data_IF_767182205533
#
_entry.id   IF_767182205533
#
_cell.length_a   1.000
_cell.length_b   1.000
_cell.length_c   1.000
_cell.angle_alpha   90.00
_cell.angle_beta   90.00
_cell.angle_gamma   90.00
#
_symmetry.space_group_name_H-M   'P 1'
#
loop_
_entity.id
_entity.type
_entity.pdbx_description
1 polymer ?
#
# COMPACT_ATOMS: atom_id res chain seq x y z
N UNK A 1 35.95 -28.25 19.12
CA UNK A 1 34.35 -28.59 18.60
C UNK A 1 33.61 -28.02 18.80
N UNK A 2 33.50 -27.69 20.40
CA UNK A 2 32.24 -26.35 20.63
C UNK A 2 32.38 -24.76 20.20
N UNK A 3 33.78 -24.31 20.18
CA UNK A 3 34.18 -23.09 19.45
C UNK A 3 33.40 -22.67 18.18
N UNK A 4 33.91 -23.91 17.41
CA UNK A 4 32.90 -24.16 15.64
C UNK A 4 31.79 -24.01 16.01
N UNK A 5 30.57 -24.71 16.69
CA UNK A 5 29.62 -24.78 16.57
C UNK A 5 29.04 -23.18 17.10
N UNK A 6 29.92 -23.21 18.07
CA UNK A 6 29.53 -21.56 18.17
C UNK A 6 29.53 -20.64 17.27
N UNK A 7 30.37 -20.59 16.50
CA UNK A 7 31.09 -19.67 15.05
C UNK A 7 30.05 -19.88 14.21
N UNK A 8 29.29 -21.30 13.82
CA UNK A 8 28.33 -21.60 12.85
C UNK A 8 26.95 -21.02 12.98
N UNK A 9 26.76 -20.93 14.66
CA UNK A 9 25.31 -20.83 14.86
C UNK A 9 24.60 -19.25 15.33
N UNK A 10 26.18 -18.30 15.13
CA UNK A 10 26.56 -17.00 14.76
C UNK A 10 26.44 -16.46 13.41
N UNK A 11 27.16 -17.54 12.93
CA UNK A 11 26.95 -17.05 11.48
C UNK A 11 25.59 -17.80 10.88
N UNK A 12 24.71 -18.93 11.26
CA UNK A 12 23.55 -18.52 11.18
C UNK A 12 22.31 -17.76 11.57
N UNK A 13 22.56 -16.92 12.58
CA UNK A 13 21.75 -16.05 13.01
C UNK A 13 21.66 -14.55 12.63
N UNK A 14 23.16 -14.15 12.32
CA UNK A 14 23.51 -12.83 11.34
C UNK A 14 22.41 -12.29 10.24
N UNK A 15 21.74 -13.32 9.15
CA UNK A 15 21.38 -12.97 8.20
C UNK A 15 19.74 -12.83 8.88
N UNK A 16 19.50 -13.73 10.01
CA UNK A 16 18.00 -13.11 10.38
C UNK A 16 18.06 -11.90 11.38
N UNK A 17 18.98 -12.00 12.39
CA UNK A 17 19.06 -10.58 13.08
C UNK A 17 18.97 -9.74 11.86
N UNK A 18 20.00 -9.29 10.79
CA UNK A 18 20.10 -8.27 10.11
C UNK A 18 18.39 -8.37 8.97
N UNK A 19 17.86 -9.33 9.35
CA UNK A 19 16.59 -9.15 8.47
C UNK A 19 15.29 -8.65 9.57
N UNK A 20 15.45 -8.64 10.73
CA UNK A 20 15.04 -8.40 11.70
C UNK A 20 14.27 -6.76 11.83
N UNK A 21 15.96 -6.61 11.86
CA UNK A 21 16.55 -4.80 12.20
C UNK A 21 16.37 -3.68 10.69
N UNK A 22 16.23 -4.65 9.34
CA UNK A 22 15.60 -3.15 8.84
C UNK A 22 14.31 -3.37 8.77
N UNK A 23 13.25 -4.60 9.16
CA UNK A 23 11.90 -4.66 9.13
C UNK A 23 11.16 -3.53 9.67
N UNK A 24 12.47 -3.22 10.75
CA UNK A 24 12.07 -2.49 12.31
C UNK A 24 12.03 -1.03 11.85
N UNK A 25 13.33 -0.93 11.25
CA UNK A 25 13.32 0.38 10.96
C UNK A 25 12.32 0.95 10.01
N UNK A 26 12.33 0.10 8.75
CA UNK A 26 11.68 0.61 8.04
C UNK A 26 9.67 1.10 8.39
N UNK A 27 9.45 0.00 9.47
CA UNK A 27 7.90 -0.23 10.14
C UNK A 27 8.06 1.20 10.72
N UNK A 28 8.90 1.80 11.53
CA UNK A 28 8.95 2.95 11.98
C UNK A 28 8.86 4.00 11.04
N UNK A 29 9.47 4.22 9.70
CA UNK A 29 9.31 4.92 8.72
C UNK A 29 7.82 5.20 8.26
N UNK A 30 7.42 3.83 8.33
CA UNK A 30 5.78 3.86 7.40
C UNK A 30 5.13 4.39 8.53
N UNK A 31 5.41 4.19 10.20
CA UNK A 31 4.81 4.27 11.07
C UNK A 31 4.47 5.99 11.30
N UNK A 32 5.77 6.81 11.37
CA UNK A 32 6.05 8.31 10.61
C UNK A 32 4.84 8.73 9.84
N UNK A 33 4.89 8.29 8.67
CA UNK A 33 4.54 8.95 7.44
C UNK A 33 2.89 8.31 8.15
N UNK A 34 2.38 7.44 8.80
CA UNK A 34 1.06 7.32 8.52
C UNK A 34 0.48 8.30 9.49
N UNK A 35 1.31 8.74 10.22
CA UNK A 35 0.91 9.87 11.31
C UNK A 35 0.99 11.52 10.97
N UNK A 36 1.60 11.86 9.46
CA UNK A 36 1.70 12.63 8.86
C UNK A 36 0.51 13.57 8.29
N UNK A 37 -0.01 15.00 8.88
CA UNK A 37 -0.84 15.41 8.09
C UNK A 37 -0.42 16.18 6.48
N UNK A 38 -1.12 14.61 5.55
CA UNK A 38 -0.48 14.62 4.13
C UNK A 38 -2.06 15.13 3.16
N UNK A 39 -1.44 15.40 2.06
CA UNK A 39 -2.30 16.93 1.51
C UNK A 39 -3.15 15.21 0.49
N UNK A 40 -3.94 14.98 -0.01
CA UNK A 40 -4.69 14.04 -1.04
C UNK A 40 -4.87 14.60 -2.84
N UNK A 41 -3.72 14.22 -3.63
CA UNK A 41 -4.19 14.46 -5.35
C UNK A 41 -4.56 13.36 -5.44
N UNK A 42 -5.41 13.49 -6.73
CA UNK A 42 -6.20 12.48 -7.82
C UNK A 42 -5.53 12.44 -9.13
N UNK A 43 -5.04 11.45 -9.21
CA UNK A 43 -4.27 11.65 -10.88
C UNK A 43 -6.11 10.51 -11.62
N UNK A 44 -6.33 11.03 -12.94
CA UNK A 44 -7.22 10.88 -13.62
C UNK A 44 -7.08 10.93 -15.02
N UNK A 45 -7.08 10.17 -15.29
CA UNK A 45 -7.62 9.52 -16.97
C UNK A 45 -8.28 10.85 -17.88
N UNK A 46 -7.62 11.22 -19.05
CA UNK A 46 -8.14 12.50 -19.42
C UNK A 46 -8.39 11.18 -21.03
N UNK A 47 -9.88 11.55 -21.67
CA UNK A 47 -10.26 11.43 -22.97
C UNK A 47 -9.61 12.63 -23.95
N UNK A 48 -9.35 12.20 -25.56
CA UNK A 48 -8.58 12.77 -26.28
C UNK A 48 -9.25 14.52 -26.38
N UNK A 49 -10.78 14.54 -25.70
CA UNK A 49 -11.17 16.01 -25.55
C UNK A 49 -10.54 16.68 -24.08
N UNK A 50 -10.16 15.89 -23.33
CA UNK A 50 -9.74 16.63 -22.65
C UNK A 50 -10.57 16.38 -21.22
N UNK A 51 -12.12 15.59 -21.61
CA UNK A 51 -12.68 15.18 -20.19
C UNK A 51 -12.39 14.17 -19.14
N UNK A 52 -12.61 13.69 -18.08
CA UNK A 52 -12.79 13.07 -17.16
C UNK A 52 -13.07 11.93 -17.66
N UNK A 53 -12.59 10.67 -17.71
CA UNK A 53 -13.24 9.05 -17.77
C UNK A 53 -12.68 8.64 -16.68
N UNK A 54 -14.00 7.73 -16.31
CA UNK A 54 -14.29 7.51 -15.19
C UNK A 54 -14.86 8.41 -14.28
N UNK A 55 -15.17 9.75 -15.01
CA UNK A 55 -15.72 10.01 -13.46
C UNK A 55 -16.70 9.65 -12.32
N UNK A 56 -17.61 8.84 -12.98
CA UNK A 56 -18.69 8.04 -12.04
C UNK A 56 -17.85 7.52 -10.67
N UNK A 57 -16.37 7.22 -10.86
CA UNK A 57 -15.95 6.67 -9.59
C UNK A 57 -15.40 7.37 -8.78
N UNK A 58 -15.80 9.08 -9.25
CA UNK A 58 -14.84 9.88 -8.38
C UNK A 58 -16.07 10.63 -7.37
N UNK A 59 -15.64 11.13 -5.88
CA UNK A 59 -16.32 12.09 -5.61
C UNK A 59 -15.75 13.12 -5.36
N UNK A 60 -16.77 14.34 -5.73
CA UNK A 60 -15.96 15.60 -6.82
C UNK A 60 -15.84 16.92 -5.77
N UNK A 61 -15.97 16.39 -4.63
CA UNK A 61 -15.67 17.52 -3.23
C UNK A 61 -14.31 17.54 -2.49
N UNK A 62 -13.20 16.65 -3.47
CA UNK A 62 -12.06 16.78 -3.00
C UNK A 62 -11.25 16.57 -3.85
N UNK A 63 -11.41 17.52 -5.12
CA UNK A 63 -10.58 17.13 -6.60
C UNK A 63 -9.39 18.41 -6.79
N UNK A 64 -8.15 17.75 -6.88
CA UNK A 64 -6.80 18.14 -7.16
C UNK A 64 -6.62 17.81 -8.31
N UNK A 65 -7.12 17.95 -9.64
CA UNK A 65 -6.63 17.08 -10.48
C UNK A 65 -5.62 17.76 -11.49
N UNK A 66 -4.72 17.07 -11.84
CA UNK A 66 -4.18 17.53 -12.85
C UNK A 66 -3.89 16.33 -14.45
N UNK A 67 -3.97 17.30 -14.71
CA UNK A 67 -3.71 16.34 -16.57
C UNK A 67 -2.53 15.32 -16.83
N UNK A 68 -3.02 14.12 -16.94
CA UNK A 68 -2.61 13.18 -17.60
C UNK A 68 -2.42 13.29 -19.06
N UNK A 69 -1.53 13.09 -19.90
CA UNK A 69 -0.85 13.16 -21.28
C UNK A 69 -0.72 11.85 -21.48
N UNK A 70 -1.91 11.42 -22.33
CA UNK A 70 -1.85 10.19 -22.73
C UNK A 70 -0.32 9.81 -23.62
N UNK A 71 0.42 8.77 -23.28
CA UNK A 71 2.18 8.96 -24.11
C UNK A 71 1.54 7.64 -25.11
N UNK A 72 0.82 6.85 -25.15
CA UNK A 72 0.52 5.77 -26.04
C UNK A 72 1.21 4.63 -25.47
N UNK A 73 1.00 4.65 -24.43
CA UNK A 73 1.62 3.43 -23.58
C UNK A 73 0.86 2.99 -23.17
N UNK A 74 -0.65 2.21 -23.56
CA UNK A 74 -1.64 1.98 -23.09
C UNK A 74 -1.55 0.45 -22.72
N UNK A 75 -1.27 0.40 -21.27
CA UNK A 75 -2.05 -0.76 -20.38
C UNK A 75 -1.94 -0.10 -18.93
N UNK A 76 -2.23 1.57 -18.62
CA UNK A 76 -2.47 1.74 -17.60
C UNK A 76 -3.94 2.52 -17.74
N UNK A 77 -4.72 2.50 -18.62
CA UNK A 77 -6.06 2.85 -18.70
C UNK A 77 -6.85 2.97 -17.61
N UNK A 78 -7.00 1.83 -16.87
CA UNK A 78 -7.49 1.45 -16.43
C UNK A 78 -7.30 1.69 -14.86
N UNK A 79 -6.11 2.24 -13.92
CA UNK A 79 -5.81 2.59 -13.07
C UNK A 79 -6.17 4.19 -12.55
N UNK A 80 -6.54 4.09 -11.52
CA UNK A 80 -6.70 5.18 -10.87
C UNK A 80 -5.63 5.57 -9.70
N UNK A 81 -4.99 6.76 -9.70
CA UNK A 81 -4.03 6.71 -8.74
C UNK A 81 -4.10 7.75 -7.83
N UNK A 82 -3.86 7.77 -6.67
CA UNK A 82 -4.21 8.42 -5.21
C UNK A 82 -2.94 8.90 -4.80
N UNK A 83 -2.49 10.09 -4.87
CA UNK A 83 -1.21 10.38 -4.18
C UNK A 83 -1.32 11.39 -3.12
N UNK A 84 -0.29 10.89 -2.15
CA UNK A 84 -0.12 11.90 -0.75
C UNK A 84 0.80 12.57 -0.52
N UNK A 85 0.97 13.82 -0.65
CA UNK A 85 1.94 15.07 -0.22
C UNK A 85 2.54 15.02 1.29
N UNK A 86 3.89 15.53 1.60
CA UNK A 86 3.90 16.08 2.76
C UNK A 86 4.18 18.09 2.65
N UNK A 87 4.46 18.83 3.38
CA UNK A 87 4.33 19.91 3.60
C UNK A 87 5.56 20.53 2.51
N UNK A 88 7.01 19.54 1.99
CA UNK A 88 7.51 19.94 1.70
C UNK A 88 7.47 19.21 -0.04
N UNK A 89 6.14 19.18 -0.26
CA UNK A 89 5.28 18.66 -1.20
C UNK A 89 6.41 17.17 -2.02
N UNK A 90 6.96 16.67 -0.70
CA UNK A 90 7.48 14.95 -1.52
C UNK A 90 6.19 13.91 -0.99
N UNK A 91 6.39 13.03 -2.64
CA UNK A 91 5.59 11.76 -2.30
C UNK A 91 5.17 11.37 -1.09
N UNK A 92 4.89 10.86 0.02
CA UNK A 92 4.94 10.12 0.90
C UNK A 92 4.04 8.64 0.66
N UNK A 93 3.05 9.00 0.56
CA UNK A 93 2.65 7.52 -0.03
C UNK A 93 1.79 7.70 -1.56
N UNK A 94 1.60 6.50 -2.20
CA UNK A 94 0.67 6.47 -3.53
C UNK A 94 -0.30 5.11 -3.82
N UNK A 95 -1.71 5.61 -3.95
CA UNK A 95 -2.79 4.10 -3.74
C UNK A 95 -2.75 4.25 -5.17
N UNK A 96 -2.91 3.06 -5.61
CA UNK A 96 -3.42 2.45 -7.19
C UNK A 96 -4.72 1.43 -6.59
N UNK A 97 -5.63 1.86 -7.68
CA UNK A 97 -6.81 0.95 -7.91
C UNK A 97 -7.14 0.55 -9.09
N UNK A 98 -7.94 -0.70 -9.35
CA UNK A 98 -8.42 -0.31 -10.66
C UNK A 98 -9.43 -0.06 -11.30
N UNK A 99 -9.75 0.76 -12.12
CA UNK A 99 -10.77 1.34 -12.37
C UNK A 99 -12.09 0.87 -12.50
N UNK A 100 -12.51 -0.33 -12.87
CA UNK A 100 -13.45 -1.20 -12.68
C UNK A 100 -14.17 -1.75 -11.30
N UNK A 101 -13.60 -0.75 -9.98
CA UNK A 101 -14.22 -1.62 -8.94
C UNK A 101 -13.25 -1.95 -8.36
N UNK A 102 -12.22 -2.44 -9.00
CA UNK A 102 -11.20 -3.96 -7.94
C UNK A 102 -10.57 -3.02 -7.19
N UNK A 103 -10.32 -3.88 -5.69
CA UNK A 103 -10.38 -3.55 -4.31
C UNK A 103 -8.70 -3.12 -4.46
N UNK A 104 -7.57 -3.52 -4.68
CA UNK A 104 -6.26 -3.34 -4.69
C UNK A 104 -5.85 -2.93 -5.71
N UNK A 105 -4.80 -2.63 -6.38
CA UNK A 105 -3.82 -2.70 -7.43
C UNK A 105 -2.76 -2.71 -6.79
N UNK A 106 -2.15 -1.75 -6.09
CA UNK A 106 -0.87 -1.67 -5.28
C UNK A 106 -1.32 0.04 -4.51
N UNK A 107 -0.19 -0.08 -3.27
CA UNK A 107 0.32 1.17 -2.04
C UNK A 107 1.80 1.10 -2.12
N UNK A 108 2.39 2.09 -2.34
CA UNK A 108 3.63 2.69 -1.97
C UNK A 108 3.91 3.55 -1.23
N UNK A 109 4.79 3.33 -0.52
CA UNK A 109 5.38 4.29 0.59
C UNK A 109 6.71 4.61 0.41
N UNK A 110 7.18 5.97 0.55
CA UNK A 110 8.62 6.48 -0.28
C UNK A 110 8.83 7.61 1.07
N UNK A 111 10.25 7.40 1.19
CA UNK A 111 11.10 8.20 2.54
C UNK A 111 11.40 9.74 1.62
N UNK A 112 11.39 10.55 2.68
CA UNK A 112 12.29 11.84 2.35
C UNK A 112 13.13 12.58 1.05
N UNK A 113 13.58 10.75 0.79
CA UNK A 113 14.68 11.29 -0.25
C UNK A 113 13.81 10.87 -1.79
N UNK A 114 12.06 10.78 -1.68
CA UNK A 114 11.21 9.74 -2.84
C UNK A 114 11.65 8.21 -3.20
N UNK A 115 12.63 7.78 -2.65
CA UNK A 115 12.92 6.63 -2.61
C UNK A 115 12.18 5.44 -2.10
N UNK A 116 11.36 4.54 -2.80
CA UNK A 116 10.21 3.35 -2.44
C UNK A 116 11.12 2.75 -1.18
N UNK A 117 10.22 2.78 0.50
CA UNK A 117 10.72 1.57 1.15
C UNK A 117 9.90 0.72 1.02
N UNK A 118 8.39 0.46 0.96
CA UNK A 118 7.29 -0.59 1.52
C UNK A 118 6.58 -0.01 0.24
N UNK A 119 6.46 -1.34 -0.20
CA UNK A 119 5.01 -1.60 -1.32
C UNK A 119 4.02 -2.79 -0.78
N UNK A 120 3.03 -2.84 -1.21
CA UNK A 120 2.24 -3.56 -0.96
C UNK A 120 1.57 -3.71 -2.31
N UNK A 121 1.28 -4.96 -3.09
CA UNK A 121 0.68 -5.56 -4.65
C UNK A 121 -0.33 -6.09 -4.78
N UNK A 122 -1.44 -6.32 -5.59
CA UNK A 122 -2.50 -7.43 -5.59
C UNK A 122 -2.76 -7.61 -7.19
N UNK A 123 -2.56 -8.30 -7.79
CA UNK A 123 -2.58 -8.56 -8.86
C UNK A 123 -3.51 -9.74 -8.75
N UNK A 124 -5.37 -9.99 -9.20
CA UNK A 124 -6.11 -11.20 -9.26
C UNK A 124 -5.58 -11.37 -7.61
N UNK A 125 -5.93 -13.02 -8.09
CA UNK A 125 -6.11 -13.80 -6.96
C UNK A 125 -4.86 -14.62 -6.98
N UNK A 126 -3.79 -14.74 -7.18
CA UNK A 126 -2.47 -15.18 -7.34
C UNK A 126 -1.80 -14.76 -7.26
N UNK A 127 -1.54 -13.39 -7.52
CA UNK A 127 0.05 -12.65 -7.37
C UNK A 127 -0.05 -11.25 -6.68
N UNK A 128 0.17 -11.91 -4.91
CA UNK A 128 0.35 -10.70 -4.05
C UNK A 128 0.90 -10.30 -3.07
N UNK A 129 1.73 -9.40 -2.26
CA UNK A 129 2.63 -9.57 -1.77
C UNK A 129 2.92 -7.92 -1.20
N UNK A 130 4.05 -8.36 -0.33
CA UNK A 130 4.71 -7.17 0.80
C UNK A 130 6.10 -6.93 0.12
N UNK A 131 6.27 -5.60 -0.63
CA UNK A 131 7.78 -5.31 -0.47
C UNK A 131 8.43 -4.91 0.49
N UNK A 132 9.24 -4.16 0.95
CA UNK A 132 10.15 -4.09 2.09
C UNK A 132 12.04 -3.33 1.06
N UNK A 133 12.30 -2.33 1.07
CA UNK A 133 13.37 -1.85 0.45
C UNK A 133 14.06 -1.10 1.43
N UNK A 134 15.09 -1.20 1.94
CA UNK A 134 16.69 -0.52 2.36
C UNK A 134 17.21 -0.22 1.66
N UNK A 135 18.42 0.41 2.20
CA UNK A 135 19.58 0.58 1.34
C UNK A 135 20.41 -0.56 1.00
N UNK A 136 20.10 -1.83 1.34
CA UNK A 136 20.81 -2.52 0.32
C UNK A 136 19.96 -3.29 -0.75
N UNK A 137 18.53 -3.08 -0.47
CA UNK A 137 17.85 -3.07 -2.19
C UNK A 137 16.64 -3.48 -1.48
N UNK A 138 15.84 -4.40 -2.37
CA UNK A 138 14.23 -4.71 -1.94
C UNK A 138 14.66 -6.23 -1.78
N UNK A 139 13.78 -6.15 -0.60
CA UNK A 139 13.64 -7.58 0.64
C UNK A 139 11.80 -8.21 0.42
N UNK A 140 11.61 -8.35 -0.58
CA UNK A 140 10.19 -9.55 -0.89
C UNK A 140 9.24 -10.47 0.04
N UNK A 141 8.45 -10.25 0.38
CA UNK A 141 7.86 -10.99 1.17
C UNK A 141 6.53 -11.21 0.19
N UNK A 142 6.71 -13.09 -0.03
CA UNK A 142 5.90 -13.62 -1.44
C UNK A 142 6.19 -13.14 -2.22
N UNK A 143 7.20 -13.80 -3.09
CA UNK A 143 7.60 -13.75 -4.74
C UNK A 143 6.32 -14.42 -5.25
N UNK A 144 5.91 -13.34 -6.45
CA UNK A 144 5.09 -14.00 -7.63
C UNK A 144 5.94 -15.40 -7.96
N UNK A 145 5.09 -16.73 -8.57
CA UNK A 145 5.64 -17.94 -8.55
C UNK A 145 6.86 -17.66 -10.50
N UNK A 146 7.99 -18.33 -9.83
CA UNK A 146 9.18 -18.25 -10.62
C UNK A 146 8.69 -18.25 -12.47
N UNK A 147 8.94 -17.11 -13.05
CA UNK A 147 8.47 -16.92 -14.28
C UNK A 147 7.53 -15.20 -14.13
N UNK A 148 6.61 -15.13 -13.78
CA UNK A 148 6.30 -13.98 -13.71
C UNK A 148 6.65 -12.31 -13.37
N UNK A 149 8.14 -12.72 -13.51
CA UNK A 149 8.72 -10.97 -13.49
C UNK A 149 9.88 -11.12 -13.95
N UNK A 150 10.14 -11.82 -15.20
CA UNK A 150 10.91 -11.30 -15.83
C UNK A 150 10.81 -10.45 -16.48
N UNK A 151 9.50 -10.06 -17.17
CA UNK A 151 9.24 -8.93 -17.99
C UNK A 151 8.80 -7.88 -17.15
N UNK A 152 8.79 -6.71 -16.84
CA UNK A 152 7.90 -5.39 -16.44
C UNK A 152 7.15 -5.35 -15.96
N UNK A 153 6.94 -5.98 -14.07
CA UNK A 153 5.82 -6.04 -13.23
C UNK A 153 5.72 -5.27 -12.19
N UNK A 154 6.88 -5.52 -11.84
CA UNK A 154 7.47 -4.87 -10.42
C UNK A 154 8.56 -2.94 -10.61
N UNK A 155 8.78 -2.79 -11.77
CA UNK A 155 9.31 -1.14 -12.40
C UNK A 155 8.05 -0.41 -12.35
N UNK A 156 6.92 -1.19 -12.87
CA UNK A 156 5.26 -0.24 -13.09
C UNK A 156 4.84 -0.15 -11.63
N UNK A 157 4.94 -1.23 -11.29
CA UNK A 157 4.13 -0.91 -9.75
C UNK A 157 5.00 0.07 -9.28
N UNK A 158 6.16 0.04 -8.75
CA UNK A 158 6.66 1.06 -7.62
C UNK A 158 7.41 2.10 -8.41
N UNK A 159 7.20 2.60 -9.22
CA UNK A 159 7.91 4.01 -9.59
C UNK A 159 8.44 4.79 -8.87
N UNK A 160 9.91 5.08 -8.71
CA UNK A 160 10.28 5.97 -8.01
C UNK A 160 9.72 7.45 -8.05
N UNK A 161 9.87 8.46 -7.23
CA UNK A 161 8.53 9.62 -6.81
C UNK A 161 9.07 10.35 -8.27
N UNK A 162 10.46 10.71 -8.49
CA UNK A 162 11.37 10.89 -9.48
C UNK A 162 10.74 10.56 -11.19
N UNK A 163 10.73 9.49 -11.33
CA UNK A 163 9.97 8.65 -12.39
C UNK A 163 8.42 9.01 -12.33
N UNK A 164 7.43 9.01 -11.21
CA UNK A 164 6.41 9.31 -11.22
C UNK A 164 5.99 10.88 -11.37
N UNK A 165 6.41 12.05 -11.21
CA UNK A 165 6.97 13.24 -11.76
C UNK A 165 6.98 13.85 -12.89
N UNK A 166 8.39 12.74 -13.58
CA UNK A 166 8.44 13.20 -15.12
C UNK A 166 7.49 12.00 -15.67
N UNK A 167 7.05 11.19 -15.49
CA UNK A 167 6.31 10.42 -16.35
C UNK A 167 5.02 11.49 -16.50
N UNK A 168 4.38 11.62 -15.26
CA UNK A 168 3.17 12.51 -15.38
C UNK A 168 2.99 13.96 -15.48
N UNK A 169 4.17 14.05 -15.47
CA UNK A 169 4.25 16.02 -15.91
C UNK A 169 4.03 16.55 -14.72
N UNK A 170 4.04 15.97 -13.83
CA UNK A 170 3.60 16.76 -11.87
C UNK A 170 4.39 18.22 -11.80
N UNK A 171 3.91 18.79 -12.79
CA UNK A 171 4.30 20.38 -12.56
C UNK A 171 3.36 20.67 -11.06
N UNK A 172 3.94 20.31 -9.74
CA UNK A 172 3.81 20.66 -8.70
C UNK A 172 2.74 21.66 -8.66
N UNK A 173 1.77 21.95 -8.68
CA UNK A 173 0.84 22.70 -8.79
C UNK A 173 0.43 23.44 -7.09
N UNK A 174 0.63 24.72 -7.79
CA UNK A 174 0.21 25.46 -6.21
C UNK A 174 0.02 24.94 -5.02
N UNK A 175 -0.26 24.64 -4.17
CA UNK A 175 -0.69 24.04 -3.11
C UNK A 175 -2.59 24.63 -2.70
N UNK A 176 -3.38 23.72 -3.21
CA UNK A 176 -4.54 24.48 -2.93
C UNK A 176 -4.97 24.81 -1.73
N UNK A 177 -5.26 26.30 -1.84
CA UNK A 177 -5.70 26.82 -0.54
C UNK A 177 -5.70 26.48 0.35
N UNK A 178 -6.86 25.94 -0.05
CA UNK A 178 -8.17 24.42 0.84
C UNK A 178 -7.95 22.84 1.11
N UNK A 179 -6.88 22.55 0.81
CA UNK A 179 -7.00 21.06 0.00
C UNK A 179 -7.14 20.40 1.94
N UNK A 180 -7.77 19.34 1.50
CA UNK A 180 -7.99 18.53 2.86
C UNK A 180 -6.67 17.97 3.26
N UNK A 181 -6.44 17.62 4.62
CA UNK A 181 -5.38 16.65 5.21
C UNK A 181 -5.92 15.88 6.16
N UNK A 182 -5.04 14.48 5.36
CA UNK A 182 -5.30 13.75 5.80
C UNK A 182 -4.15 12.77 6.41
N UNK A 183 -4.39 11.74 7.48
CA UNK A 183 -3.66 10.63 8.13
C UNK A 183 -4.06 9.34 8.16
N UNK A 184 -3.25 8.35 8.30
CA UNK A 184 -3.04 6.92 8.11
C UNK A 184 -3.52 6.44 9.51
N UNK A 185 -3.47 7.45 10.44
CA UNK A 185 -3.45 6.54 12.15
C UNK A 185 -4.81 5.73 11.89
N UNK A 186 -5.22 4.40 12.51
CA UNK A 186 -6.23 3.78 12.20
C UNK A 186 -7.25 4.29 13.40
N UNK A 187 -8.49 4.52 12.60
CA UNK A 187 -9.99 4.96 13.47
C UNK A 187 -11.10 3.42 13.08
N UNK A 188 -11.88 3.84 14.12
CA UNK A 188 -12.91 3.37 13.83
C UNK A 188 -13.90 3.99 12.60
N UNK A 189 -14.55 2.89 11.86
CA UNK A 189 -15.13 3.33 10.60
C UNK A 189 -14.37 3.55 9.52
N UNK A 190 -13.19 3.85 9.63
CA UNK A 190 -11.90 3.62 8.18
C UNK A 190 -12.12 2.18 7.49
N UNK A 191 -12.00 2.53 6.36
CA UNK A 191 -12.27 1.41 5.30
C UNK A 191 -10.45 1.15 5.20
N UNK A 192 -9.96 0.04 5.07
CA UNK A 192 -8.68 -0.78 4.75
C UNK A 192 -8.86 -1.57 3.51
N UNK A 193 -7.16 -2.57 3.81
CA UNK A 193 -7.30 -3.48 2.37
C UNK A 193 -6.77 -4.35 3.43
N UNK A 194 -6.84 -5.41 3.68
CA UNK A 194 -6.08 -6.83 4.36
C UNK A 194 -5.04 -6.87 3.42
N UNK A 195 -4.07 -6.82 3.88
CA UNK A 195 -2.51 -7.68 3.26
C UNK A 195 -2.34 -8.32 3.85
N UNK A 196 -2.92 -9.32 4.63
CA UNK A 196 -2.63 -10.92 5.06
C UNK A 196 -4.05 -11.91 4.17
N UNK A 197 -3.42 -13.02 3.92
CA UNK A 197 -4.47 -14.25 3.38
C UNK A 197 -5.17 -14.75 4.73
N UNK A 198 -5.31 -14.25 5.96
CA UNK A 198 -5.78 -14.69 7.30
C UNK A 198 -5.95 -13.57 8.26
N UNK A 199 -6.55 -14.07 9.29
CA UNK A 199 -7.05 -13.11 10.33
C UNK A 199 -6.74 -14.18 11.68
N UNK A 200 -7.77 -14.00 12.63
CA UNK A 200 -7.62 -14.13 13.92
C UNK A 200 -9.22 -14.05 14.73
N UNK A 201 -9.27 -15.00 15.44
CA UNK A 201 -10.78 -15.03 16.36
C UNK A 201 -10.33 -14.42 17.43
N UNK A 202 -8.89 -13.85 18.00
CA UNK A 202 -8.79 -12.93 19.24
C UNK A 202 -7.65 -12.26 18.85
N UNK A 203 -7.29 -11.14 19.65
CA UNK A 203 -5.77 -10.58 19.63
C UNK A 203 -4.81 -12.12 20.16
N UNK A 204 -3.70 -12.35 19.27
CA UNK A 204 -3.01 -13.72 19.42
C UNK A 204 -3.74 -15.05 19.49
N UNK A 205 -4.59 -14.99 19.18
CA UNK A 205 -5.58 -15.80 18.91
C UNK A 205 -5.10 -17.17 17.65
N UNK A 206 -6.26 -17.79 17.63
CA UNK A 206 -5.80 -18.92 16.76
C UNK A 206 -6.10 -18.17 15.47
N UNK A 207 -5.09 -18.26 14.29
CA UNK A 207 -4.75 -17.90 12.68
C UNK A 207 -6.10 -18.92 11.80
N UNK A 208 -6.99 -18.22 10.84
CA UNK A 208 -7.45 -18.94 10.32
C UNK A 208 -7.34 -18.07 8.73
N UNK A 209 -8.53 -18.93 8.26
CA UNK A 209 -8.33 -18.32 6.43
C UNK A 209 -10.05 -17.99 6.20
N UNK A 210 -10.80 -18.44 7.40
CA UNK A 210 -12.37 -18.59 7.23
C UNK A 210 -12.62 -17.28 8.22
N UNK A 211 -13.27 -16.66 8.30
CA UNK A 211 -13.69 -15.41 9.47
C UNK A 211 -15.36 -16.43 10.09
N UNK A 212 -15.30 -15.58 11.18
CA UNK A 212 -16.51 -15.77 12.40
C UNK A 212 -17.79 -16.22 11.32
N UNK A 213 -18.30 -15.71 9.90
CA UNK A 213 -18.77 -15.99 9.81
C UNK A 213 -19.02 -17.18 8.08
N UNK A 214 -17.52 -17.32 8.00
CA UNK A 214 -17.29 -18.38 7.10
C UNK A 214 -16.93 -17.72 5.81
N UNK A 215 -16.95 -16.54 5.79
CA UNK A 215 -16.15 -15.40 4.95
C UNK A 215 -14.39 -16.16 4.43
N UNK A 216 -14.36 -16.09 3.64
CA UNK A 216 -13.02 -16.38 2.76
C UNK A 216 -12.14 -15.47 2.85
N UNK A 217 -11.40 -15.06 3.62
CA UNK A 217 -9.87 -14.03 3.82
C UNK A 217 -9.02 -14.29 3.01
N UNK A 218 -9.21 -12.95 2.29
CA UNK A 218 -8.46 -12.65 0.76
C UNK A 218 -7.03 -11.47 0.75
N UNK A 219 -5.89 -11.95 -0.04
CA UNK A 219 -5.29 -10.59 0.49
C UNK A 219 -5.86 -9.41 -0.69
N UNK A 220 -5.80 -8.06 -0.02
CA UNK A 220 -6.47 -7.05 -0.74
C UNK A 220 -8.14 -7.13 -0.54
N UNK A 221 -8.61 -7.61 0.22
CA UNK A 221 -9.89 -7.95 0.55
C UNK A 221 -10.00 -6.38 1.16
N UNK A 222 -11.54 -5.58 0.54
CA UNK A 222 -11.62 -4.38 1.33
C UNK A 222 -12.49 -4.72 2.96
N UNK A 223 -12.21 -3.79 3.74
CA UNK A 223 -12.73 -4.37 4.95
C UNK A 223 -12.73 -2.89 6.05
N UNK A 224 -13.74 -2.46 6.94
CA UNK A 224 -14.08 -1.56 8.09
C UNK A 224 -13.74 -2.07 9.14
N UNK A 225 -12.73 -0.52 9.75
CA UNK A 225 -12.51 -1.38 10.88
C UNK A 225 -13.60 -0.83 12.57
N UNK A 226 -13.81 -2.17 13.16
CA UNK A 226 -15.04 -1.91 13.90
C UNK A 226 -14.50 -2.13 15.44
N UNK A 227 -13.30 -2.21 15.39
CA UNK A 227 -12.72 -1.67 17.21
C UNK A 227 -11.38 -1.69 17.02
N UNK A 228 -10.87 -0.91 17.65
CA UNK A 228 -9.38 -1.03 17.48
C UNK A 228 -8.55 -1.43 19.54
N UNK A 229 -7.77 -2.49 19.40
CA UNK A 229 -7.17 -2.80 20.65
C UNK A 229 -5.77 -3.07 20.54
N UNK A 230 -5.12 -2.50 21.30
CA UNK A 230 -3.61 -2.50 21.21
C UNK A 230 -2.41 -3.24 20.50
N UNK A 231 -2.78 -2.65 19.31
CA UNK A 231 -2.00 -2.70 18.03
C UNK A 231 -2.77 -4.08 16.99
N UNK A 232 -3.95 -4.10 17.49
CA UNK A 232 -4.89 -5.05 16.56
C UNK A 232 -6.36 -4.16 16.45
N UNK A 233 -6.88 -4.18 15.06
CA UNK A 233 -7.78 -4.18 14.59
C UNK A 233 -8.63 -5.42 14.49
N UNK A 234 -10.31 -5.13 15.15
CA UNK A 234 -11.47 -5.95 14.74
C UNK A 234 -11.98 -5.19 13.27
N UNK A 235 -11.89 -6.13 12.37
CA UNK A 235 -12.47 -5.86 10.95
C UNK A 235 -13.71 -6.27 10.36
N UNK A 236 -14.62 -5.84 9.77
CA UNK A 236 -15.89 -6.18 9.00
C UNK A 236 -15.92 -6.15 7.52
N UNK A 237 -16.58 -7.15 7.30
CA UNK A 237 -17.15 -6.78 5.77
C UNK A 237 -17.29 -5.61 5.64
N UNK A 238 -17.67 -4.84 3.96
CA UNK A 238 -18.28 -3.73 3.59
C UNK A 238 -19.47 -3.47 3.59
N UNK A 239 -19.89 -4.59 3.86
CA UNK A 239 -21.15 -5.29 4.37
C UNK A 239 -21.37 -5.03 5.94
N UNK A 240 -20.83 -4.79 6.87
CA UNK A 240 -20.90 -4.84 8.08
C UNK A 240 -20.51 -6.40 8.88
N UNK A 241 -20.13 -7.47 7.96
CA UNK A 241 -20.68 -8.62 9.08
C UNK A 241 -19.07 -8.49 9.49
N UNK A 242 -18.81 -9.41 10.87
CA UNK A 242 -17.91 -9.56 11.37
C UNK A 242 -16.94 -10.45 10.20
N UNK A 243 -15.87 -10.35 10.74
CA UNK A 243 -14.99 -10.70 9.51
C UNK A 243 -14.11 -11.69 11.33
N UNK A 244 -13.09 -10.60 12.03
CA UNK A 244 -12.45 -11.03 13.13
C UNK A 244 -11.00 -9.94 13.76
N UNK A 245 -10.17 -10.39 13.85
CA UNK A 245 -8.62 -9.76 14.20
C UNK A 245 -7.84 -9.82 13.15
N UNK A 246 -7.37 -8.76 13.11
CA UNK A 246 -6.16 -8.30 12.47
C UNK A 246 -4.70 -7.50 12.85
N UNK A 247 -3.30 -7.66 12.91
CA UNK A 247 -2.56 -6.64 13.62
C UNK A 247 -2.47 -5.44 12.67
N UNK A 248 -2.47 -4.26 13.02
CA UNK A 248 -2.23 -2.88 12.21
C UNK A 248 -1.35 -3.14 11.18
N UNK A 249 -0.28 -3.78 11.42
CA UNK A 249 0.63 -4.10 10.50
C UNK A 249 0.23 -4.96 9.09
N UNK A 250 -0.83 -5.40 9.31
CA UNK A 250 -0.96 -6.12 8.02
C UNK A 250 -2.53 -5.91 7.42
N UNK A 251 -2.79 -4.22 7.86
CA UNK A 251 -4.08 -3.70 6.83
C UNK A 251 -3.63 -2.42 6.30
N UNK A 252 -3.71 -1.66 5.31
CA UNK A 252 -3.70 -0.31 5.21
C UNK A 252 -4.56 0.31 5.30
N UNK A 253 -4.99 1.79 5.63
CA UNK A 253 -5.53 2.79 5.90
C UNK A 253 -6.14 2.89 4.02
N UNK A 254 -7.23 3.39 3.79
CA UNK A 254 -7.87 4.28 2.44
C UNK A 254 -8.37 4.79 2.97
N UNK A 255 -8.61 6.57 2.02
CA UNK A 255 -8.90 7.72 2.19
C UNK A 255 -9.42 8.36 1.63
#
# INVERSE_FOLDING_TARGET
MRIIIILYILFLLSPYTFAQSYKAIIQTEINAINKMPLWIAYLVPLDSFGEVINNEYMEFNQIHSYKILDDGQINNVNVLFTMYFDRNNKIRKVFKRWADGGALHSIAYYNSNGRLIYGVYNKGDETHGKLYADTSGFHIKHFPKENECKDCFEAYLFLSTKCIETQYNIIMLQRPKNAKRTNFTPQVGDSAILCSTHIYSLPNGEKTAKGEDGITVQFGMPVIISALTNGWCRVNSIFNAPIGYIPIQNIEIIK
#
